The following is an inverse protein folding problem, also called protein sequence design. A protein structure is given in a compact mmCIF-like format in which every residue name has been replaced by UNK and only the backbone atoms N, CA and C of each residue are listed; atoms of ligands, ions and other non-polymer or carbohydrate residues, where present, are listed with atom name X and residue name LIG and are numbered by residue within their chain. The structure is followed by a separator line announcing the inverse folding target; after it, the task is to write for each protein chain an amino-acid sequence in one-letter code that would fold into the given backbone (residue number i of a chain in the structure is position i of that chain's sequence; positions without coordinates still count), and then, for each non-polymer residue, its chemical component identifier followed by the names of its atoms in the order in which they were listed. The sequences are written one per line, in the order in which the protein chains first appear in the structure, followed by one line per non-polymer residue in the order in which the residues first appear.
data_IF_007341785735
#
_entry.id   IF_007341785735
#
_cell.length_a   1.000
_cell.length_b   1.000
_cell.length_c   1.000
_cell.angle_alpha   90.00
_cell.angle_beta   90.00
_cell.angle_gamma   90.00
#
_symmetry.space_group_name_H-M   'P 1'
#
loop_
_entity.id
_entity.type
_entity.pdbx_description
1 polymer ?
#
# COMPACT_ATOMS: atom_id res chain seq x y z
N UNK A 1 -29.28 9.27 9.36
CA UNK A 1 -29.15 10.56 8.77
C UNK A 1 -27.79 11.08 8.26
N UNK A 2 -27.65 11.20 7.12
CA UNK A 2 -26.62 11.74 6.58
C UNK A 2 -27.19 13.38 6.00
N UNK A 3 -25.62 14.54 5.47
CA UNK A 3 -26.42 15.84 5.02
C UNK A 3 -26.02 15.27 3.46
N UNK A 4 -26.89 15.81 2.69
CA UNK A 4 -26.89 15.94 1.59
C UNK A 4 -25.88 16.72 1.15
N UNK A 5 -24.48 16.00 0.12
CA UNK A 5 -23.64 16.43 -0.67
C UNK A 5 -24.30 17.71 -1.29
N UNK A 6 -25.23 18.12 -1.44
CA UNK A 6 -25.33 19.57 -2.70
C UNK A 6 -26.18 20.43 -1.61
N UNK A 7 -27.11 20.57 -1.39
CA UNK A 7 -27.51 21.61 -0.44
C UNK A 7 -27.55 21.47 0.92
N UNK A 8 -26.75 20.54 1.47
CA UNK A 8 -26.60 20.53 3.17
C UNK A 8 -28.10 19.98 4.05
N UNK A 9 -29.07 20.19 3.36
CA UNK A 9 -30.33 19.16 4.07
C UNK A 9 -30.12 17.54 4.42
N UNK A 10 -30.71 17.44 6.19
CA UNK A 10 -30.68 16.13 6.42
C UNK A 10 -31.52 14.85 5.53
N UNK A 11 -30.94 14.08 5.47
CA UNK A 11 -31.51 13.14 4.45
C UNK A 11 -31.13 11.85 4.90
N UNK A 12 -31.85 11.03 4.75
CA UNK A 12 -32.25 9.19 5.47
C UNK A 12 -31.44 8.67 4.51
N UNK A 13 -29.96 7.55 5.06
CA UNK A 13 -28.90 7.07 4.87
C UNK A 13 -29.32 6.49 3.76
N UNK A 14 -30.73 5.89 3.21
CA UNK A 14 -30.57 5.14 2.02
C UNK A 14 -30.93 5.76 0.87
N UNK A 15 -31.20 7.08 1.13
CA UNK A 15 -31.67 7.96 0.31
C UNK A 15 -30.80 8.54 -1.29
N UNK A 16 -30.78 7.88 -2.41
CA UNK A 16 -30.39 8.25 -3.14
C UNK A 16 -30.65 9.43 -4.12
N UNK A 17 -31.35 10.02 -4.35
CA UNK A 17 -31.85 11.30 -4.70
C UNK A 17 -32.53 12.47 -3.59
N UNK A 18 -32.01 13.28 -2.96
CA UNK A 18 -32.27 14.40 -2.22
C UNK A 18 -33.62 15.15 -2.75
N UNK A 19 -34.69 14.85 -1.71
CA UNK A 19 -35.65 15.70 -1.98
C UNK A 19 -35.89 17.05 -1.85
N UNK A 20 -35.32 17.81 -1.38
CA UNK A 20 -34.65 19.27 -1.10
C UNK A 20 -34.05 19.80 -2.25
N UNK A 21 -33.20 18.93 -3.00
CA UNK A 21 -32.67 19.90 -4.24
C UNK A 21 -32.74 18.46 -5.58
N UNK A 22 -33.44 18.07 -5.33
CA UNK A 22 -33.32 16.57 -6.47
C UNK A 22 -32.45 16.07 -6.67
N UNK A 23 -31.05 16.61 -6.44
CA UNK A 23 -29.66 16.19 -6.78
C UNK A 23 -29.31 14.58 -6.71
N UNK A 24 -28.84 13.86 -7.03
CA UNK A 24 -28.71 12.14 -6.72
C UNK A 24 -27.54 12.23 -6.08
N UNK A 25 -27.40 11.14 -4.94
CA UNK A 25 -26.59 11.46 -3.76
C UNK A 25 -25.39 10.18 -4.08
N UNK A 26 -24.36 10.58 -4.47
CA UNK A 26 -23.34 9.00 -4.37
C UNK A 26 -22.87 8.78 -2.59
N UNK A 27 -23.25 7.77 -3.23
CA UNK A 27 -23.05 6.93 -1.73
C UNK A 27 -21.44 6.78 -1.67
N UNK A 28 -21.39 7.49 -0.47
CA UNK A 28 -20.28 7.80 -0.63
C UNK A 28 -19.63 6.54 -0.14
N UNK A 29 -20.53 5.76 1.01
CA UNK A 29 -19.85 4.30 1.13
C UNK A 29 -19.64 3.86 0.02
N UNK A 30 -20.41 3.53 -0.75
CA UNK A 30 -19.76 2.60 -2.26
C UNK A 30 -18.46 3.40 -2.87
N UNK A 31 -17.91 4.40 -3.00
CA UNK A 31 -16.98 4.79 -2.85
C UNK A 31 -15.70 4.74 -2.69
N UNK A 32 -15.75 4.54 -0.95
CA UNK A 32 -14.44 3.75 0.14
C UNK A 32 -14.74 2.54 -0.08
N UNK A 33 -15.63 1.49 -0.72
CA UNK A 33 -15.57 0.23 -0.63
C UNK A 33 -14.83 0.04 -1.73
N UNK A 34 -15.18 0.47 -3.15
CA UNK A 34 -14.13 0.48 -3.98
C UNK A 34 -13.37 0.42 -4.58
N UNK A 35 -12.44 1.65 -3.36
CA UNK A 35 -11.24 1.88 -3.96
C UNK A 35 -9.80 0.73 -2.77
N UNK A 36 -11.00 -0.17 -2.56
CA UNK A 36 -9.69 -0.89 -0.86
C UNK A 36 -9.96 -2.21 -1.17
N UNK A 37 -10.40 -3.43 -2.22
CA UNK A 37 -10.27 -4.70 -1.27
C UNK A 37 -8.85 -4.81 -2.59
N UNK A 38 -7.73 -5.20 -2.45
CA UNK A 38 -6.68 -5.84 -2.90
C UNK A 38 -5.82 -5.17 -3.67
N UNK A 39 -5.64 -3.50 -3.54
CA UNK A 39 -5.15 -2.48 -4.55
C UNK A 39 -3.69 -2.61 -3.32
N UNK A 40 -2.71 -2.74 -4.58
CA UNK A 40 -1.35 -2.92 -4.50
C UNK A 40 -0.75 -1.24 -4.68
N UNK A 41 -0.29 -0.71 -3.81
CA UNK A 41 0.23 0.42 -3.77
C UNK A 41 1.75 0.92 -4.14
N UNK A 42 2.74 1.51 -4.79
CA UNK A 42 3.80 1.39 -5.29
C UNK A 42 4.33 3.17 -4.56
N UNK A 43 5.26 3.05 -3.75
CA UNK A 43 5.89 3.86 -2.86
C UNK A 43 7.46 4.11 -3.40
N UNK A 44 8.12 5.08 -3.90
CA UNK A 44 9.29 5.35 -4.11
C UNK A 44 10.03 5.85 -3.11
N UNK A 45 11.04 5.17 -2.12
CA UNK A 45 11.64 5.62 -1.25
C UNK A 45 13.06 6.63 -1.30
N UNK A 46 13.38 6.27 -2.82
CA UNK A 46 14.49 6.91 -3.48
C UNK A 46 14.16 7.95 -3.92
N UNK A 47 12.87 7.99 -4.20
CA UNK A 47 13.03 9.70 -5.10
C UNK A 47 13.63 11.10 -3.93
N UNK A 48 14.20 12.01 -5.16
CA UNK A 48 14.75 13.21 -4.19
C UNK A 48 16.28 13.17 -3.55
N UNK A 49 16.71 11.52 -3.29
CA UNK A 49 17.58 11.06 -2.78
C UNK A 49 17.60 11.82 -1.32
N UNK A 50 16.77 11.33 -0.45
CA UNK A 50 16.29 11.42 0.77
C UNK A 50 17.46 10.88 1.82
N UNK A 51 17.75 11.46 3.11
CA UNK A 51 18.31 10.44 3.70
C UNK A 51 17.66 9.04 4.29
N UNK A 52 18.64 8.47 5.10
CA UNK A 52 18.25 7.00 5.21
C UNK A 52 16.62 7.33 6.83
N UNK A 53 16.67 7.94 7.29
CA UNK A 53 15.74 8.35 8.16
C UNK A 53 14.47 9.05 7.41
N UNK A 54 14.80 10.07 6.71
CA UNK A 54 13.88 10.63 6.18
C UNK A 54 12.60 9.46 4.64
N UNK A 55 13.43 8.63 4.51
CA UNK A 55 13.00 7.40 3.61
C UNK A 55 12.10 6.12 4.83
N UNK A 56 12.76 6.21 5.91
CA UNK A 56 11.72 5.43 6.88
C UNK A 56 10.86 6.54 7.69
N UNK A 57 10.87 7.33 7.37
CA UNK A 57 9.71 8.29 7.79
C UNK A 57 8.60 8.14 6.96
N UNK A 58 9.26 8.77 5.62
CA UNK A 58 8.09 8.31 4.36
C UNK A 58 7.33 6.68 4.38
N UNK A 59 8.54 5.84 4.85
CA UNK A 59 7.92 4.40 4.48
C UNK A 59 6.64 4.10 5.62
N UNK A 60 7.13 4.56 6.52
CA UNK A 60 6.04 4.09 7.75
C UNK A 60 4.90 4.73 7.61
N UNK A 61 5.25 6.39 7.43
CA UNK A 61 3.85 7.33 6.54
C UNK A 61 3.13 6.27 5.83
N UNK A 62 3.27 6.05 5.10
CA UNK A 62 2.96 5.33 3.95
C UNK A 62 2.32 3.76 4.32
N UNK A 63 3.09 2.86 5.04
CA UNK A 63 2.27 1.71 5.56
C UNK A 63 1.46 1.96 6.32
N UNK A 64 1.16 3.25 7.06
CA UNK A 64 0.09 3.50 7.90
C UNK A 64 -0.99 3.92 7.29
N UNK A 65 -1.13 4.42 6.40
CA UNK A 65 -2.30 4.97 5.49
C UNK A 65 -2.58 3.92 4.36
N UNK A 66 -1.96 2.87 4.19
CA UNK A 66 -2.07 2.03 3.13
C UNK A 66 -3.26 0.94 4.26
N UNK A 67 -2.84 0.67 5.89
CA UNK A 67 -3.46 0.17 6.48
C UNK A 67 -5.09 0.75 6.61
N UNK A 68 -4.91 1.83 7.22
CA UNK A 68 -6.11 2.48 7.23
C UNK A 68 -7.16 2.78 6.04
N UNK A 69 -6.71 2.91 4.76
CA UNK A 69 -7.15 2.83 3.47
C UNK A 69 -7.54 1.18 3.12
N UNK A 70 -6.98 0.50 3.61
CA UNK A 70 -7.32 -1.29 3.74
C UNK A 70 -6.69 -1.56 2.27
N UNK A 71 -5.54 -1.48 2.04
CA UNK A 71 -4.56 -2.13 0.87
C UNK A 71 -3.88 -2.79 1.50
N UNK A 72 -3.86 -4.14 0.80
CA UNK A 72 -3.13 -5.29 1.06
C UNK A 72 -1.41 -5.31 0.67
N UNK A 73 -1.11 -5.19 0.02
CA UNK A 73 0.12 -4.74 -0.31
C UNK A 73 0.86 -3.26 -0.54
N UNK A 74 2.14 -3.00 -0.31
CA UNK A 74 2.57 -1.93 -0.40
C UNK A 74 4.11 -2.43 -1.16
N UNK A 75 4.01 -2.01 -2.47
CA UNK A 75 5.28 -2.40 -3.00
C UNK A 75 6.77 -1.17 -2.89
N UNK A 76 7.63 -1.59 -1.74
CA UNK A 76 8.38 -0.61 -1.89
C UNK A 76 9.45 -0.31 -2.82
N UNK A 77 9.81 0.83 -3.57
CA UNK A 77 11.58 0.97 -4.26
C UNK A 77 12.54 1.69 -3.41
N UNK A 78 13.43 1.27 -3.28
CA UNK A 78 14.73 1.76 -2.04
C UNK A 78 15.76 1.52 -2.90
N UNK A 79 15.76 0.95 -4.18
CA UNK A 79 16.87 0.58 -4.86
C UNK A 79 17.91 -0.52 -4.39
N UNK A 80 19.17 -0.42 -4.76
CA UNK A 80 20.41 -1.42 -3.90
C UNK A 80 21.65 -0.21 -4.31
N UNK A 81 21.53 1.13 -4.20
CA UNK A 81 22.59 1.84 -3.87
C UNK A 81 23.06 2.12 -5.22
N UNK A 82 24.61 3.40 -5.19
CA UNK A 82 24.92 3.33 -6.80
C UNK A 82 26.43 2.14 -6.43
N UNK A 83 26.46 1.51 -5.24
CA UNK A 83 27.53 0.76 -5.50
C UNK A 83 26.96 -0.77 -6.01
N UNK A 84 26.14 -1.38 -6.14
CA UNK A 84 24.78 -2.59 -5.93
C UNK A 84 25.43 -3.67 -5.38
N UNK A 85 25.81 -3.05 -3.77
CA UNK A 85 25.90 -4.08 -2.89
C UNK A 85 24.65 -4.19 -1.59
N UNK A 86 23.83 -3.45 -2.25
CA UNK A 86 23.07 -2.91 -0.99
C UNK A 86 22.92 -1.50 -0.70
N UNK A 87 21.89 -0.36 -0.61
CA UNK A 87 22.33 0.83 -0.17
C UNK A 87 22.05 0.79 1.08
N UNK A 88 22.32 1.89 1.91
CA UNK A 88 21.87 2.24 3.19
C UNK A 88 20.11 2.15 3.51
N UNK A 89 19.66 2.72 2.58
CA UNK A 89 18.06 2.53 2.74
C UNK A 89 17.46 1.48 2.53
N UNK A 90 17.61 0.60 1.83
CA UNK A 90 17.59 -1.03 1.48
C UNK A 90 17.73 -1.94 3.02
N UNK A 91 19.06 -1.54 3.25
CA UNK A 91 19.49 -2.53 5.06
C UNK A 91 18.40 -1.52 6.00
N UNK A 92 17.80 -0.43 6.09
CA UNK A 92 17.36 0.57 7.27
C UNK A 92 15.93 -0.07 6.92
N UNK A 93 15.69 -0.36 5.77
CA UNK A 93 13.87 -0.80 5.55
C UNK A 93 13.85 -1.75 6.15
N UNK A 94 14.97 -2.89 5.63
CA UNK A 94 14.79 -4.33 6.24
C UNK A 94 14.65 -4.89 7.43
N UNK A 95 15.38 -3.81 8.48
CA UNK A 95 15.25 -3.73 9.78
C UNK A 95 14.39 -3.42 10.26
N UNK A 96 13.81 -2.14 9.90
CA UNK A 96 12.46 -1.36 10.17
C UNK A 96 11.22 -2.55 10.19
N UNK A 97 11.39 -3.13 8.88
CA UNK A 97 10.28 -3.79 8.71
C UNK A 97 10.12 -5.25 9.23
N UNK A 98 11.29 -5.80 9.95
CA UNK A 98 11.35 -7.13 10.84
C UNK A 98 10.95 -6.60 11.93
N UNK A 99 11.02 -5.12 12.52
CA UNK A 99 10.59 -4.61 13.90
C UNK A 99 9.22 -4.42 13.79
N UNK A 100 8.46 -4.06 12.73
CA UNK A 100 7.17 -3.79 12.28
C UNK A 100 6.52 -5.70 12.10
N UNK A 101 7.31 -6.08 11.87
CA UNK A 101 6.40 -8.07 11.53
C UNK A 101 6.45 -8.50 13.13
N UNK A 102 7.25 -8.17 14.40
CA UNK A 102 7.74 -8.22 15.75
C UNK A 102 6.42 -7.57 16.05
N UNK A 103 6.31 -6.72 15.63
CA UNK A 103 4.67 -5.43 16.64
C UNK A 103 3.83 -6.14 16.06
N UNK A 104 3.43 -6.62 14.81
CA UNK A 104 2.41 -7.09 14.21
C UNK A 104 1.65 -5.98 13.26
N UNK A 105 2.72 -4.89 12.86
CA UNK A 105 2.02 -3.64 12.34
C UNK A 105 1.88 -4.54 10.97
N UNK A 106 2.32 -4.95 10.62
CA UNK A 106 2.71 -5.25 9.25
C UNK A 106 2.33 -7.43 9.19
N UNK A 107 1.97 -8.01 8.28
CA UNK A 107 1.71 -9.62 7.78
C UNK A 107 3.01 -10.33 7.83
N UNK A 108 3.67 -9.56 6.82
CA UNK A 108 5.15 -10.55 5.85
C UNK A 108 5.40 -9.05 4.93
N UNK A 109 6.27 -9.89 4.49
CA UNK A 109 7.17 -9.31 3.67
C UNK A 109 8.61 -9.88 2.84
N UNK A 110 8.56 -9.61 2.00
CA UNK A 110 9.60 -10.43 1.30
C UNK A 110 10.70 -9.47 0.34
N UNK A 111 11.73 -9.80 -0.24
CA UNK A 111 12.75 -8.71 -0.78
C UNK A 111 12.31 -9.18 -2.41
N UNK A 112 12.69 -8.69 -3.51
CA UNK A 112 12.28 -8.90 -4.75
C UNK A 112 13.54 -9.85 -4.79
N UNK A 113 14.45 -10.37 -4.94
CA UNK A 113 15.45 -11.20 -4.67
C UNK A 113 15.22 -12.56 -4.35
N UNK A 114 14.40 -12.61 -3.16
CA UNK A 114 13.49 -14.09 -3.03
C UNK A 114 12.21 -14.07 -3.35
N UNK A 115 11.60 -13.08 -4.12
CA UNK A 115 10.32 -13.07 -4.29
C UNK A 115 9.81 -14.33 -5.09
N UNK A 116 10.37 -14.99 -6.13
CA UNK A 116 10.53 -15.99 -6.96
C UNK A 116 10.06 -17.18 -6.42
N UNK A 117 11.17 -17.63 -5.58
CA UNK A 117 11.05 -18.75 -5.23
C UNK A 117 10.92 -19.46 -3.76
N UNK A 118 10.46 -18.20 -2.93
CA UNK A 118 10.44 -18.23 -1.21
C UNK A 118 8.87 -18.68 -1.13
N UNK A 119 8.06 -19.71 -0.32
CA UNK A 119 6.98 -19.77 0.00
C UNK A 119 6.29 -18.32 0.27
N UNK A 120 6.86 -17.17 0.88
CA UNK A 120 6.22 -15.97 1.19
C UNK A 120 5.44 -15.43 -0.14
N UNK A 121 6.73 -15.46 -1.25
CA UNK A 121 6.36 -14.70 -2.52
C UNK A 121 5.56 -16.11 -3.45
N UNK A 122 5.38 -17.32 -3.13
CA UNK A 122 4.35 -17.85 -3.75
C UNK A 122 2.73 -17.45 -3.07
N UNK A 123 3.17 -17.64 -1.71
CA UNK A 123 1.63 -17.10 -1.12
C UNK A 123 1.04 -15.93 -1.47
N UNK A 124 1.97 -14.74 -1.30
CA UNK A 124 1.53 -13.51 -1.74
C UNK A 124 0.97 -13.37 -3.72
N UNK A 125 1.66 -14.10 -4.60
CA UNK A 125 0.81 -13.99 -5.61
C UNK A 125 -0.56 -15.36 -5.77
N UNK A 126 -0.98 -15.95 -4.99
CA UNK A 126 -1.70 -16.54 -4.94
C UNK A 126 -2.79 -15.68 -4.27
N UNK A 127 -2.50 -15.08 -3.38
CA UNK A 127 -4.35 -13.91 -2.61
C UNK A 127 -3.79 -12.89 -3.73
N UNK A 128 -2.76 -12.65 -4.48
CA UNK A 128 -3.11 -10.97 -5.07
C UNK A 128 -2.77 -11.60 -6.45
N UNK A 129 -3.68 -11.78 -7.46
CA UNK A 129 -3.35 -12.12 -8.54
C UNK A 129 -2.70 -10.74 -9.96
N UNK A 130 -2.95 -9.67 -9.02
CA UNK A 130 -2.27 -8.45 -9.54
C UNK A 130 -0.84 -8.12 -9.75
N UNK A 131 -0.56 -9.29 -8.47
CA UNK A 131 1.12 -9.31 -8.42
C UNK A 131 1.84 -9.80 -9.51
N UNK A 132 0.88 -10.59 -10.46
CA UNK A 132 1.21 -11.33 -11.52
C UNK A 132 1.68 -10.26 -12.65
N UNK A 133 1.17 -9.46 -12.70
CA UNK A 133 2.28 -8.46 -13.93
C UNK A 133 2.94 -7.97 -13.45
N UNK A 134 3.35 -8.04 -12.23
CA UNK A 134 4.47 -7.33 -11.75
C UNK A 134 5.82 -8.21 -11.72
N UNK A 135 5.57 -9.19 -12.24
CA UNK A 135 6.66 -10.65 -11.75
C UNK A 135 7.62 -10.58 -12.85
N UNK A 136 7.85 -9.65 -13.96
CA UNK A 136 8.75 -9.69 -14.77
C UNK A 136 9.31 -8.34 -14.42
N UNK A 137 8.95 -7.15 -13.62
CA UNK A 137 10.15 -6.21 -13.28
C UNK A 137 10.85 -6.80 -11.75
N UNK A 138 9.81 -7.57 -10.88
CA UNK A 138 9.74 -7.34 -9.73
C UNK A 138 10.98 -8.80 -8.96
N UNK A 139 10.61 -9.54 -10.38
CA UNK A 139 11.71 -11.17 -10.19
C UNK A 139 12.91 -10.67 -9.78
N UNK A 140 13.40 -11.07 -8.60
CA UNK A 140 15.01 -10.64 -8.62
C UNK A 140 15.59 -9.28 -8.53
N UNK A 141 14.32 -8.08 -8.57
CA UNK A 141 15.06 -7.16 -8.48
C UNK A 141 15.31 -7.08 -7.16
N UNK A 142 16.53 -6.78 -6.65
CA UNK A 142 17.40 -6.24 -5.13
C UNK A 142 16.57 -5.06 -4.87
N UNK A 143 15.98 -4.17 -5.92
CA UNK A 143 15.79 -2.79 -5.54
C UNK A 143 14.25 -2.77 -4.72
N UNK A 144 13.74 -3.72 -4.84
CA UNK A 144 12.33 -3.88 -4.11
C UNK A 144 11.92 -4.71 -3.54
N UNK A 145 11.28 -4.38 -2.42
CA UNK A 145 10.45 -5.34 -1.26
C UNK A 145 8.84 -5.09 -1.08
N UNK A 146 8.38 -6.04 -1.21
CA UNK A 146 6.58 -6.50 -1.45
C UNK A 146 6.16 -6.27 0.43
N UNK A 147 5.32 -5.86 0.78
CA UNK A 147 4.63 -5.79 2.24
C UNK A 147 3.55 -6.03 2.07
N UNK A 148 2.82 -6.99 3.17
CA UNK A 148 1.53 -7.42 3.57
C UNK A 148 1.23 -6.76 4.50
N UNK A 149 0.23 -5.54 4.55
CA UNK A 149 -0.63 -4.98 5.47
C UNK A 149 -1.32 -5.68 6.36
#
# INVERSE_FOLDING_TARGET
MKDCTTCGNQIEMSTRQCPYCEQPQRDAFRAVKKMVQGAIVTVNLEEGRPFVEDALRHMNSRLYEARQNGTSVVRLIHGYGSSGTGGAIKQAVHVELEVALRLGTIKQFISGEDYQDSKVGRHLRARFPELKECVRTDQGNRGITLVEV
#
